data_IF_070792823955
#
_entry.id   IF_070792823955
#
_cell.length_a   1.000
_cell.length_b   1.000
_cell.length_c   1.000
_cell.angle_alpha   90.00
_cell.angle_beta   90.00
_cell.angle_gamma   90.00
#
_symmetry.space_group_name_H-M   'P 1'
#
loop_
_entity.id
_entity.type
_entity.pdbx_description
1 polymer ?
#
# COMPACT_ATOMS: atom_id res chain seq x y z
N UNK A 1 11.60 4.12 -4.07
CA UNK A 1 11.20 4.39 -4.53
C UNK A 1 10.49 6.15 -4.14
N UNK A 2 10.09 7.21 -5.34
CA UNK A 2 8.84 7.54 -4.88
C UNK A 2 7.80 6.92 -5.25
N UNK A 3 6.48 7.49 -4.63
CA UNK A 3 4.73 6.67 -4.09
C UNK A 3 4.30 8.30 -3.90
N UNK A 4 3.52 7.66 -4.68
CA UNK A 4 1.64 8.75 -4.76
C UNK A 4 1.20 8.51 -4.79
N UNK A 5 0.03 8.67 -3.95
CA UNK A 5 -1.84 8.64 -4.01
C UNK A 5 -2.62 9.42 -4.30
N UNK A 6 -3.19 8.99 -5.30
CA UNK A 6 -4.25 9.77 -5.55
C UNK A 6 -5.82 9.71 -5.79
N UNK A 7 -6.18 10.34 -5.19
CA UNK A 7 -7.72 10.06 -3.97
C UNK A 7 -8.48 10.12 -5.22
N UNK A 8 -9.41 8.78 -6.07
CA UNK A 8 -10.52 9.22 -6.88
C UNK A 8 -12.06 9.16 -5.78
N UNK A 9 -12.11 8.92 -5.31
CA UNK A 9 -13.16 8.39 -4.58
C UNK A 9 -13.26 8.36 -3.12
N UNK A 10 -13.97 9.31 -1.95
CA UNK A 10 -13.99 9.07 -0.60
C UNK A 10 -12.66 9.30 0.28
N UNK A 11 -12.55 9.00 1.01
CA UNK A 11 -10.96 9.64 1.55
C UNK A 11 -10.16 8.46 2.65
N UNK A 12 -8.98 8.94 2.62
CA UNK A 12 -8.17 7.95 3.30
C UNK A 12 -7.38 8.86 4.68
N UNK A 13 -6.77 8.05 5.32
CA UNK A 13 -6.05 8.33 6.31
C UNK A 13 -4.49 7.92 5.69
N UNK A 14 -3.87 9.24 5.05
CA UNK A 14 -2.10 9.23 4.82
C UNK A 14 -1.51 9.36 5.99
N UNK A 15 -0.10 8.47 6.33
CA UNK A 15 0.68 9.03 7.18
C UNK A 15 1.89 8.62 6.21
N UNK A 16 2.70 10.10 6.44
CA UNK A 16 4.00 9.99 5.74
C UNK A 16 4.81 10.78 6.69
N UNK A 17 5.50 10.03 7.05
CA UNK A 17 6.93 10.06 8.33
C UNK A 17 6.04 10.47 9.61
N UNK A 18 6.10 11.82 10.08
CA UNK A 18 5.36 11.84 11.13
C UNK A 18 3.88 12.31 11.60
N UNK A 19 3.61 12.65 9.41
CA UNK A 19 2.37 13.42 9.49
C UNK A 19 1.17 12.44 8.73
N UNK A 20 0.01 12.77 9.83
CA UNK A 20 -1.42 11.98 9.05
C UNK A 20 -2.09 13.04 8.33
N UNK A 21 -2.19 12.27 7.05
CA UNK A 21 -2.94 13.35 6.31
C UNK A 21 -4.56 12.83 5.86
N UNK A 22 -6.01 13.57 6.33
CA UNK A 22 -6.85 13.44 5.59
C UNK A 22 -7.26 13.48 4.07
N UNK A 23 -6.80 12.69 3.26
CA UNK A 23 -6.98 12.50 1.84
C UNK A 23 -8.03 12.54 1.28
N UNK A 24 -8.60 13.27 0.61
CA UNK A 24 -9.83 13.74 0.19
C UNK A 24 -10.16 13.25 -1.80
N UNK A 25 -10.89 13.09 -2.32
CA UNK A 25 -10.96 13.12 -4.05
C UNK A 25 -10.80 14.11 -4.52
N UNK A 26 -9.60 14.11 -5.28
CA UNK A 26 -8.97 15.15 -5.79
C UNK A 26 -7.62 15.33 -5.41
N UNK A 27 -7.57 14.84 -3.99
CA UNK A 27 -5.77 15.29 -3.52
C UNK A 27 -5.11 14.37 -3.98
N UNK A 28 -4.09 14.85 -3.73
CA UNK A 28 -2.82 14.28 -4.18
C UNK A 28 -1.43 14.18 -2.94
N UNK A 29 -1.04 12.83 -2.99
CA UNK A 29 -0.41 13.02 -1.49
C UNK A 29 1.60 12.45 -2.58
N UNK A 30 2.26 12.98 -2.33
CA UNK A 30 3.43 12.71 -2.24
C UNK A 30 4.60 11.73 -1.53
N UNK A 31 4.79 10.95 -1.56
CA UNK A 31 6.36 10.37 -1.13
C UNK A 31 7.59 10.43 -1.41
N UNK A 32 8.28 11.06 -0.87
CA UNK A 32 9.99 10.83 -1.03
C UNK A 32 10.47 9.66 -0.55
N UNK A 33 11.64 9.68 -1.20
CA UNK A 33 12.03 8.33 -1.05
C UNK A 33 12.62 8.02 0.36
N UNK A 34 12.26 6.88 0.87
CA UNK A 34 12.90 6.35 2.52
C UNK A 34 12.26 7.31 3.23
N UNK A 35 11.38 7.66 2.79
CA UNK A 35 10.07 8.08 3.85
C UNK A 35 9.17 6.86 4.37
N UNK A 36 8.94 6.58 5.56
CA UNK A 36 7.78 5.43 6.43
C UNK A 36 6.51 6.07 5.56
N UNK A 37 5.64 4.80 4.91
CA UNK A 37 4.56 5.48 5.05
C UNK A 37 3.22 4.77 5.23
N UNK A 38 1.96 4.93 5.45
CA UNK A 38 0.99 3.82 5.20
C UNK A 38 -0.85 4.75 4.81
N UNK A 39 -1.41 3.70 4.99
CA UNK A 39 -2.68 4.71 3.86
C UNK A 39 -3.92 3.44 4.79
N UNK A 40 -4.93 4.42 5.11
CA UNK A 40 -5.99 3.42 6.02
C UNK A 40 -7.42 3.75 5.72
N UNK A 41 -8.59 3.16 5.04
CA UNK A 41 -9.20 3.90 5.19
C UNK A 41 -10.62 3.92 6.35
N UNK A 42 -10.56 4.66 7.24
CA UNK A 42 -11.51 4.62 8.30
C UNK A 42 -12.97 4.39 8.02
N UNK A 43 -13.41 5.01 6.60
CA UNK A 43 -14.96 5.22 6.28
C UNK A 43 -15.55 3.48 6.22
N UNK A 44 -16.83 3.50 6.84
CA UNK A 44 -17.42 2.00 6.64
C UNK A 44 -17.30 1.99 4.27
N UNK A 45 -17.35 2.84 3.44
CA UNK A 45 -17.95 2.73 2.35
C UNK A 45 -16.10 2.64 1.54
N UNK A 46 -16.48 2.09 0.25
CA UNK A 46 -15.48 2.03 -0.65
C UNK A 46 -14.85 3.15 -0.75
N UNK A 47 -13.45 3.52 -0.99
CA UNK A 47 -12.43 4.67 -0.97
C UNK A 47 -11.53 3.99 -2.28
N UNK A 48 -11.86 4.84 -3.36
CA UNK A 48 -10.55 4.72 -4.73
C UNK A 48 -9.54 5.28 -4.91
N UNK A 49 -8.11 4.85 -4.94
CA UNK A 49 -7.02 5.98 -5.62
C UNK A 49 -6.28 4.58 -6.25
N UNK A 50 -5.55 5.77 -6.85
CA UNK A 50 -4.35 5.20 -7.69
C UNK A 50 -3.40 5.65 -7.10
N UNK A 51 -2.39 4.77 -6.70
CA UNK A 51 -0.91 4.24 -6.32
C UNK A 51 0.25 4.19 -7.43
N UNK A 52 0.95 4.59 -7.23
CA UNK A 52 2.13 4.53 -8.43
C UNK A 52 3.49 5.19 -7.70
N UNK A 53 4.33 4.42 -8.57
CA UNK A 53 5.81 3.50 -8.25
C UNK A 53 6.38 4.53 -9.15
N UNK A 54 7.61 5.39 -8.64
CA UNK A 54 8.43 5.94 -9.83
C UNK A 54 10.39 6.01 -9.26
N UNK A 55 10.51 5.73 -10.09
CA UNK A 55 10.81 4.54 -11.20
C UNK A 55 9.92 2.98 -10.72
N UNK A 56 9.63 2.44 -11.64
CA UNK A 56 8.44 0.99 -11.02
C UNK A 56 9.27 0.45 -9.80
N UNK A 57 10.53 0.20 -10.52
CA UNK A 57 11.63 -1.00 -10.13
C UNK A 57 11.17 -2.35 -9.94
N UNK A 58 11.64 -3.15 -8.62
CA UNK A 58 10.53 -4.49 -8.73
C UNK A 58 9.56 -4.79 -8.01
N UNK A 59 8.75 -3.61 -8.05
CA UNK A 59 7.50 -3.93 -7.41
C UNK A 59 6.60 -4.67 -7.75
N UNK A 60 6.57 -4.93 -9.16
CA UNK A 60 5.68 -5.57 -9.89
C UNK A 60 5.97 -6.89 -9.42
N UNK A 61 6.96 -7.50 -9.75
CA UNK A 61 7.69 -8.91 -8.84
C UNK A 61 7.13 -8.88 -7.84
N UNK A 62 7.29 -8.21 -6.84
CA UNK A 62 7.02 -8.25 -5.33
C UNK A 62 5.74 -8.38 -5.26
N UNK A 63 5.05 -8.30 -5.90
CA UNK A 63 3.28 -8.19 -6.39
C UNK A 63 2.69 -10.02 -6.92
N UNK A 64 3.44 -10.50 -7.80
CA UNK A 64 3.58 -11.36 -8.26
C UNK A 64 3.50 -12.31 -7.17
N UNK A 65 4.87 -12.09 -6.53
CA UNK A 65 5.47 -13.38 -5.88
C UNK A 65 4.67 -13.45 -3.87
N UNK A 66 4.23 -11.99 -3.76
CA UNK A 66 3.35 -11.90 -2.84
C UNK A 66 1.40 -12.19 -2.48
N UNK A 67 1.19 -12.27 -3.67
CA UNK A 67 0.12 -12.25 -3.96
C UNK A 67 -0.82 -13.31 -4.91
N UNK A 68 -1.82 -14.22 -4.86
CA UNK A 68 -2.45 -14.40 -5.87
C UNK A 68 -3.04 -13.48 -6.80
N UNK A 69 -2.46 -13.86 -8.35
CA UNK A 69 -3.39 -13.38 -9.29
C UNK A 69 -4.64 -13.28 -9.25
N UNK A 70 -5.32 -12.49 -9.67
CA UNK A 70 -7.14 -12.21 -9.96
C UNK A 70 -7.33 -11.60 -10.84
N UNK A 71 -8.60 -11.63 -12.00
CA UNK A 71 -9.35 -11.11 -12.82
C UNK A 71 -10.72 -10.72 -12.34
N UNK A 72 -10.89 -11.43 -10.73
CA UNK A 72 -12.39 -11.14 -10.93
C UNK A 72 -12.52 -10.35 -9.41
N UNK A 73 -13.21 -8.94 -9.58
CA UNK A 73 -12.76 -7.76 -8.53
C UNK A 73 -13.54 -8.69 -7.46
N UNK A 74 -14.41 -9.51 -7.49
CA UNK A 74 -15.37 -10.06 -6.29
C UNK A 74 -14.45 -11.49 -5.53
N UNK A 75 -13.68 -11.89 -6.70
CA UNK A 75 -12.87 -12.89 -5.61
C UNK A 75 -13.06 -12.99 -3.69
N UNK A 76 -13.18 -13.65 -3.21
CA UNK A 76 -12.59 -13.81 -1.95
C UNK A 76 -11.07 -13.19 -1.62
N UNK A 77 -10.99 -12.54 -0.36
CA UNK A 77 -9.56 -11.84 0.20
C UNK A 77 -8.92 -13.55 0.45
N UNK A 78 -7.80 -13.94 0.43
CA UNK A 78 -6.74 -14.40 0.84
C UNK A 78 -7.20 -14.68 2.48
N UNK A 79 -6.91 -15.23 3.37
CA UNK A 79 -6.89 -14.66 4.85
C UNK A 79 -5.45 -14.49 4.83
N UNK A 80 -5.30 -13.96 5.75
CA UNK A 80 -4.33 -13.07 6.61
C UNK A 80 -3.72 -14.11 7.62
N UNK A 81 -3.25 -14.90 7.03
CA UNK A 81 -2.22 -16.13 7.43
C UNK A 81 -0.82 -15.67 7.97
N UNK A 82 -0.19 -16.36 9.13
CA UNK A 82 1.09 -16.70 9.41
C UNK A 82 2.05 -16.67 7.72
N UNK A 83 1.45 -17.93 7.24
CA UNK A 83 2.20 -18.04 5.97
C UNK A 83 2.13 -17.37 4.60
N UNK A 84 0.99 -16.34 5.03
CA UNK A 84 0.94 -15.33 3.80
C UNK A 84 1.70 -13.75 4.02
N UNK A 85 2.10 -13.75 5.49
CA UNK A 85 2.54 -12.75 6.13
C UNK A 85 3.90 -13.02 5.83
N UNK A 86 4.24 -14.19 5.99
CA UNK A 86 5.63 -14.42 5.46
C UNK A 86 6.39 -14.66 4.80
N UNK A 87 5.57 -14.98 3.75
CA UNK A 87 5.74 -15.32 1.70
C UNK A 87 5.62 -13.62 1.75
N UNK A 88 5.04 -12.86 2.34
CA UNK A 88 4.97 -11.35 2.06
C UNK A 88 6.33 -10.45 2.13
N UNK A 89 6.71 -11.29 3.32
CA UNK A 89 8.23 -10.14 4.29
C UNK A 89 8.93 -10.79 3.22
N UNK A 90 9.29 -12.05 2.51
CA UNK A 90 10.12 -12.64 1.81
C UNK A 90 11.05 -12.24 0.47
N UNK A 91 9.56 -11.81 0.07
CA UNK A 91 9.24 -11.08 -1.00
C UNK A 91 9.75 -9.84 -1.09
N UNK A 92 9.59 -9.17 -0.17
CA UNK A 92 10.12 -7.48 0.22
C UNK A 92 11.28 -7.56 0.26
N UNK A 93 12.10 -8.49 1.10
CA UNK A 93 13.75 -8.47 1.52
C UNK A 93 14.30 -8.45 -0.46
N UNK A 94 13.76 -9.11 -1.04
CA UNK A 94 14.24 -10.03 -2.70
C UNK A 94 14.03 -8.15 -3.24
N UNK A 95 13.42 -7.21 -3.56
CA UNK A 95 12.72 -6.16 -3.87
C UNK A 95 12.59 -5.10 -3.79
N UNK A 96 13.84 -4.60 -2.59
CA UNK A 96 13.75 -3.52 -2.00
C UNK A 96 13.03 -3.03 -1.27
N UNK A 97 11.95 -3.33 -0.83
CA UNK A 97 10.82 -2.85 -0.14
C UNK A 97 11.28 -3.26 1.60
N UNK A 98 10.92 -2.34 2.46
CA UNK A 98 11.22 -2.46 3.80
C UNK A 98 9.62 -2.46 4.24
N UNK A 99 9.38 -3.69 4.52
CA UNK A 99 7.97 -3.50 5.24
C UNK A 99 8.46 -3.33 6.98
N UNK A 100 7.80 -1.85 7.69
CA UNK A 100 8.22 -1.69 8.92
C UNK A 100 7.21 -2.16 9.93
N UNK A 101 7.08 -3.04 11.01
CA UNK A 101 6.06 -3.44 11.91
C UNK A 101 5.33 -2.33 12.17
N UNK A 102 4.11 -2.47 12.48
CA UNK A 102 3.07 -1.61 12.89
C UNK A 102 3.42 -0.57 14.11
N UNK A 103 3.08 0.85 13.82
CA UNK A 103 3.92 1.37 15.37
C UNK A 103 3.55 0.81 16.41
N UNK A 104 4.39 0.88 17.43
CA UNK A 104 3.94 0.44 19.08
C UNK A 104 2.55 1.39 19.78
N UNK A 105 1.17 1.13 19.62
CA UNK A 105 0.44 1.64 20.25
C UNK A 105 -0.84 0.58 19.61
#
# INVERSE_FOLDING_TARGET
QIETFFILEGEMEITVGDQVYEAKAGDFVHVSKGTPHNFINRSRNTTKMVFTFVPAGDIEEFFRESFKETTDRHAPLEPLTDAFIQRMLESADRHDIEILPPPEG
#
